data_IF_016076668131
#
_entry.id   IF_016076668131
#
_cell.length_a   1.000
_cell.length_b   1.000
_cell.length_c   1.000
_cell.angle_alpha   90.00
_cell.angle_beta   90.00
_cell.angle_gamma   90.00
#
_symmetry.space_group_name_H-M   'P 1'
#
loop_
_entity.id
_entity.type
_entity.pdbx_description
1 polymer ?
#
# COMPACT_ATOMS: atom_id res chain seq x y z
N UNK A 1 -17.45 -6.05 24.78
CA UNK A 1 -16.56 -6.13 23.71
C UNK A 1 -16.74 -6.99 22.24
N UNK A 2 -17.69 -7.19 21.27
CA UNK A 2 -18.14 -8.85 20.93
C UNK A 2 -17.24 -8.91 20.07
N UNK A 3 -16.77 -10.28 19.25
CA UNK A 3 -16.30 -10.96 18.40
C UNK A 3 -15.91 -9.94 16.89
N UNK A 4 -14.71 -10.25 17.19
CA UNK A 4 -14.51 -9.47 15.81
C UNK A 4 -15.41 -10.11 14.65
N UNK A 5 -16.04 -8.87 14.03
CA UNK A 5 -17.25 -9.56 12.58
C UNK A 5 -16.14 -9.32 11.57
N UNK A 6 -16.71 -10.95 11.20
CA UNK A 6 -15.83 -11.03 9.89
C UNK A 6 -16.67 -10.73 9.01
N UNK A 7 -16.09 -9.89 7.92
CA UNK A 7 -16.65 -9.51 6.43
C UNK A 7 -16.05 -10.02 5.38
N UNK A 8 -17.57 -10.52 4.72
CA UNK A 8 -16.76 -11.04 3.13
C UNK A 8 -16.93 -10.42 2.18
N UNK A 9 -15.81 -10.28 1.53
CA UNK A 9 -15.39 -9.36 0.15
C UNK A 9 -16.06 -9.78 -0.47
N UNK A 10 -17.30 -9.06 -1.53
CA UNK A 10 -18.01 -9.27 -2.43
C UNK A 10 -17.19 -9.55 -3.60
N UNK A 11 -16.95 -8.22 -4.12
CA UNK A 11 -16.06 -8.22 -5.20
C UNK A 11 -14.21 -7.54 -4.43
N UNK A 12 -13.42 -9.22 -4.81
CA UNK A 12 -12.00 -8.79 -4.78
C UNK A 12 -10.52 -7.75 -5.39
N UNK A 13 -11.42 -7.33 -6.33
CA UNK A 13 -10.82 -6.84 -7.45
C UNK A 13 -10.89 -5.16 -7.18
N UNK A 14 -12.04 -4.66 -6.71
CA UNK A 14 -13.08 -3.62 -6.10
C UNK A 14 -12.12 -2.83 -4.98
N UNK A 15 -12.34 -4.25 -3.97
CA UNK A 15 -11.65 -4.31 -2.66
C UNK A 15 -10.16 -3.56 -2.46
N UNK A 16 -9.35 -4.82 -3.23
CA UNK A 16 -7.90 -4.17 -3.78
C UNK A 16 -7.22 -2.86 -4.31
N UNK A 17 -8.65 -2.44 -5.23
CA UNK A 17 -8.32 -1.08 -5.49
C UNK A 17 -8.57 -0.48 -4.77
N UNK A 18 -9.69 -0.27 -4.29
CA UNK A 18 -9.45 1.03 -3.18
C UNK A 18 -8.51 0.97 -2.03
N UNK A 19 -8.49 -0.32 -1.53
CA UNK A 19 -7.19 -0.03 -0.30
C UNK A 19 -5.38 0.28 -0.97
N UNK A 20 -5.60 0.38 -2.23
CA UNK A 20 -4.25 0.98 -2.67
C UNK A 20 -4.91 2.22 -3.14
N UNK A 21 -6.38 2.99 -3.39
CA UNK A 21 -6.23 4.04 -3.65
C UNK A 21 -5.95 5.00 -2.19
N UNK A 22 -6.50 4.54 -0.98
CA UNK A 22 -6.73 4.46 0.27
C UNK A 22 -5.40 4.91 0.33
N UNK A 23 -4.51 4.13 0.44
CA UNK A 23 -2.97 3.93 1.16
C UNK A 23 -2.15 5.12 0.04
N UNK A 24 -2.52 5.09 -1.14
CA UNK A 24 -1.58 6.58 -2.08
C UNK A 24 -2.45 7.97 -1.77
N UNK A 25 -3.68 7.97 -1.50
CA UNK A 25 -4.07 9.41 -0.74
C UNK A 25 -3.55 9.87 0.26
N UNK A 26 -3.30 8.97 1.44
CA UNK A 26 -3.07 8.85 2.50
C UNK A 26 -1.34 9.09 2.55
N UNK A 27 -0.73 8.66 1.61
CA UNK A 27 0.40 9.37 1.91
C UNK A 27 0.69 11.12 1.28
N UNK A 28 0.08 11.24 0.70
CA UNK A 28 -0.12 12.52 -0.22
C UNK A 28 -0.33 13.57 0.75
N UNK A 29 -1.22 13.10 1.64
CA UNK A 29 -1.47 14.09 2.62
C UNK A 29 -0.63 14.39 3.54
N UNK A 30 0.42 15.14 3.24
CA UNK A 30 1.02 15.99 3.92
C UNK A 30 0.98 17.49 4.33
N UNK A 31 -0.34 17.93 4.70
CA UNK A 31 -1.29 19.14 5.47
C UNK A 31 -1.22 20.38 4.23
N UNK A 32 -2.10 20.29 3.70
CA UNK A 32 -3.03 21.84 3.73
C UNK A 32 -4.74 21.59 3.34
N UNK A 33 -5.65 21.86 4.13
CA UNK A 33 -7.07 22.17 4.04
C UNK A 33 -7.95 20.95 4.23
N UNK A 34 -7.61 20.41 5.37
CA UNK A 34 -8.39 19.28 6.44
C UNK A 34 -9.90 20.30 6.02
N UNK A 35 -10.68 20.08 5.19
CA UNK A 35 -12.20 20.65 5.31
C UNK A 35 -13.25 19.53 4.85
N UNK A 36 -12.74 18.56 4.06
CA UNK A 36 -13.64 17.20 4.06
C UNK A 36 -13.03 15.98 3.62
N UNK A 37 -12.16 15.51 4.73
CA UNK A 37 -11.12 14.32 4.91
C UNK A 37 -12.11 12.97 4.25
N UNK A 38 -13.19 12.58 4.86
CA UNK A 38 -14.02 11.51 3.89
C UNK A 38 -14.28 11.79 2.35
N UNK A 39 -14.92 12.75 2.26
CA UNK A 39 -15.19 13.14 0.68
C UNK A 39 -13.85 12.83 -0.14
N UNK A 40 -12.56 13.24 0.11
CA UNK A 40 -11.80 12.83 -0.49
C UNK A 40 -11.29 11.49 -0.75
N UNK A 41 -11.43 11.12 0.72
CA UNK A 41 -10.88 9.81 0.60
C UNK A 41 -11.81 9.13 -0.41
N UNK A 42 -12.91 8.82 -0.13
CA UNK A 42 -14.04 8.51 -1.03
C UNK A 42 -14.09 9.26 -3.01
N UNK A 43 -13.56 10.11 -3.14
CA UNK A 43 -13.45 10.70 -4.50
C UNK A 43 -12.05 10.18 -5.46
N UNK A 44 -12.94 9.70 -6.47
CA UNK A 44 -12.15 9.13 -8.02
C UNK A 44 -10.27 9.74 -7.38
N UNK A 45 -9.17 8.98 -7.94
CA UNK A 45 -8.44 9.51 -8.26
C UNK A 45 -8.34 10.26 -10.06
N UNK A 46 -7.04 11.12 -9.80
CA UNK A 46 -7.00 11.81 -11.16
C UNK A 46 -6.48 10.98 -12.45
N UNK A 47 -6.39 10.77 -13.38
CA UNK A 47 -5.54 9.66 -14.24
C UNK A 47 -4.65 9.62 -14.35
N UNK A 48 -3.20 11.01 -13.57
CA UNK A 48 -2.43 10.90 -13.61
C UNK A 48 -2.14 10.19 -12.67
N UNK A 49 -2.83 10.15 -11.63
CA UNK A 49 -1.85 10.04 -9.88
C UNK A 49 -2.43 8.36 -10.13
N UNK A 50 -3.56 8.15 -10.62
CA UNK A 50 -3.86 6.09 -10.90
C UNK A 50 -2.77 5.41 -11.72
N UNK A 51 -2.17 6.39 -12.66
CA UNK A 51 -1.07 6.09 -13.47
C UNK A 51 0.64 5.81 -12.46
N UNK A 52 0.56 6.96 -11.75
CA UNK A 52 1.14 6.95 -11.08
C UNK A 52 1.18 5.62 -10.24
N UNK A 53 0.48 5.47 -9.28
CA UNK A 53 -0.52 4.25 -8.24
C UNK A 53 -0.06 3.16 -8.58
N UNK A 54 -0.28 3.01 -9.95
CA UNK A 54 -0.31 1.97 -10.78
C UNK A 54 1.48 1.77 -10.85
N UNK A 55 2.03 2.37 -11.00
CA UNK A 55 3.48 2.16 -10.71
C UNK A 55 4.55 1.75 -9.38
N UNK A 56 3.86 2.95 -9.13
CA UNK A 56 4.30 2.64 -7.75
C UNK A 56 3.89 1.34 -6.42
N UNK A 57 2.66 1.04 -6.79
CA UNK A 57 1.96 0.06 -6.06
C UNK A 57 0.81 -0.98 -7.21
N UNK A 58 1.54 -1.77 -8.02
CA UNK A 58 1.00 -2.19 -8.88
C UNK A 58 -0.78 -3.60 -8.31
N UNK A 59 -1.66 -3.35 -9.03
CA UNK A 59 -2.69 -4.56 -8.81
C UNK A 59 -2.04 -6.03 -8.33
N UNK A 60 -1.44 -6.34 -9.02
CA UNK A 60 -0.97 -7.92 -9.11
C UNK A 60 0.08 -7.76 -7.59
N UNK A 61 1.13 -7.23 -7.02
CA UNK A 61 1.54 -7.18 -5.91
C UNK A 61 0.65 -7.21 -4.53
N UNK A 62 -0.04 -6.16 -4.98
CA UNK A 62 -1.39 -5.91 -3.03
C UNK A 62 -2.27 -7.05 -3.61
N UNK A 63 -2.65 -8.06 -4.37
CA UNK A 63 -3.46 -9.02 -4.46
C UNK A 63 -2.15 -9.88 -3.86
N UNK A 64 -1.12 -10.58 -4.54
CA UNK A 64 -0.27 -11.41 -3.69
C UNK A 64 0.00 -11.05 -1.94
N UNK A 65 0.28 -10.08 -1.46
CA UNK A 65 -0.15 -9.64 -0.43
C UNK A 65 -0.73 -9.58 0.58
N UNK A 66 -2.65 -8.93 -0.61
CA UNK A 66 -3.86 -9.62 0.72
C UNK A 66 -3.78 -10.99 0.71
N UNK A 67 -3.96 -11.57 -0.50
CA UNK A 67 -3.64 -13.47 -0.10
C UNK A 67 -3.10 -14.14 0.97
N UNK A 68 -1.90 -13.09 1.46
CA UNK A 68 -1.33 -13.65 2.79
C UNK A 68 -1.85 -12.86 3.75
N UNK A 69 -2.91 -12.35 4.10
CA UNK A 69 -3.79 -11.90 5.13
C UNK A 69 -5.49 -12.30 5.24
N UNK A 70 -5.68 -12.30 4.07
CA UNK A 70 -7.30 -12.51 4.43
C UNK A 70 -7.21 -13.96 4.00
N UNK A 71 -8.52 -14.25 4.81
CA UNK A 71 -8.98 -15.70 5.32
C UNK A 71 -9.79 -16.27 3.96
N UNK A 72 -9.08 -17.34 3.36
CA UNK A 72 -9.44 -18.32 2.02
C UNK A 72 -10.80 -18.93 2.91
N UNK A 73 -11.86 -18.78 1.99
CA UNK A 73 -12.43 -20.16 2.30
C UNK A 73 -12.90 -21.00 0.68
N UNK A 74 -12.14 -22.09 0.93
CA UNK A 74 -12.84 -23.00 -0.78
C UNK A 74 -14.19 -23.68 -0.26
N UNK A 75 -15.29 -23.62 -1.15
CA UNK A 75 -16.18 -24.50 -0.89
C UNK A 75 -15.94 -26.03 -1.62
N UNK A 76 -15.94 -26.82 -1.04
CA UNK A 76 -15.96 -28.52 -1.08
C UNK A 76 -16.61 -28.52 -2.60
N UNK A 77 -18.08 -28.20 -2.53
CA UNK A 77 -18.47 -28.70 -3.84
C UNK A 77 -18.45 -27.82 -5.10
N UNK A 78 -18.27 -26.73 -4.93
CA UNK A 78 -18.18 -25.38 -6.34
C UNK A 78 -16.75 -25.69 -6.51
N UNK A 79 -15.59 -25.85 -5.41
CA UNK A 79 -14.70 -25.44 -5.73
C UNK A 79 -14.35 -23.69 -5.78
N UNK A 80 -15.53 -23.14 -5.46
CA UNK A 80 -15.22 -21.55 -5.27
C UNK A 80 -14.18 -20.97 -4.31
N UNK A 81 -13.55 -19.84 -3.97
CA UNK A 81 -13.29 -19.30 -3.41
C UNK A 81 -14.22 -18.25 -2.67
N UNK A 82 -14.04 -18.04 -1.53
CA UNK A 82 -14.78 -17.01 -0.24
C UNK A 82 -13.65 -16.06 0.35
N UNK A 83 -13.85 -14.52 0.18
CA UNK A 83 -12.50 -14.32 0.97
C UNK A 83 -12.77 -13.41 2.37
N UNK A 84 -12.65 -13.72 3.43
CA UNK A 84 -13.27 -12.64 4.12
C UNK A 84 -11.91 -11.80 5.30
N UNK A 85 -12.60 -10.92 5.56
CA UNK A 85 -12.32 -9.81 6.19
C UNK A 85 -12.07 -9.45 7.52
N UNK A 86 -11.79 -9.13 8.48
CA UNK A 86 -12.02 -8.08 9.88
C UNK A 86 -10.98 -6.57 10.39
N UNK A 87 -10.98 -6.12 10.81
CA UNK A 87 -10.58 -4.81 11.01
C UNK A 87 -9.51 -4.50 11.07
N UNK A 88 -8.61 -5.65 11.89
CA UNK A 88 -7.26 -5.76 12.23
C UNK A 88 -7.01 -6.92 10.65
N UNK A 89 -7.40 -7.66 9.76
CA UNK A 89 -6.51 -7.83 8.65
C UNK A 89 -6.79 -6.43 7.84
N UNK A 90 -7.95 -5.84 7.85
CA UNK A 90 -7.86 -4.55 6.92
C UNK A 90 -6.44 -4.15 7.75
N UNK A 91 -6.50 -3.31 8.60
CA UNK A 91 -4.91 -2.77 9.17
C UNK A 91 -3.92 -3.29 8.43
N UNK A 92 -3.89 -4.70 8.86
CA UNK A 92 -2.52 -5.26 8.36
C UNK A 92 -2.12 -5.26 6.82
N UNK A 93 -3.18 -5.26 5.88
CA UNK A 93 -3.17 -5.41 4.86
C UNK A 93 -3.07 -3.70 3.96
N UNK A 94 -3.36 -2.96 5.10
CA UNK A 94 -2.77 -1.37 4.48
C UNK A 94 -1.59 -0.67 4.96
N UNK A 95 -1.26 -1.83 5.88
CA UNK A 95 0.15 -1.23 6.40
C UNK A 95 1.29 -2.14 5.81
N UNK A 96 1.14 -3.27 5.05
CA UNK A 96 1.47 -3.93 4.17
C UNK A 96 1.88 -3.22 2.62
N UNK A 97 0.56 -2.44 2.06
CA UNK A 97 0.84 -1.64 1.47
C UNK A 97 1.48 -0.56 1.32
N UNK A 98 1.24 -0.28 2.43
CA UNK A 98 1.95 1.06 2.23
C UNK A 98 3.43 0.87 2.55
N UNK A 99 3.71 -0.22 3.13
CA UNK A 99 5.34 -0.38 3.09
C UNK A 99 5.75 -0.92 2.23
N UNK A 100 5.24 -1.60 0.94
CA UNK A 100 5.06 -1.83 -0.35
C UNK A 100 5.75 -0.90 -0.94
N UNK A 101 4.18 0.07 -0.91
CA UNK A 101 4.73 1.58 -1.70
C UNK A 101 5.90 2.19 -1.69
N UNK A 102 6.40 2.07 -0.44
CA UNK A 102 7.53 3.43 0.47
C UNK A 102 8.43 2.60 -0.26
N UNK A 103 8.69 1.42 -0.45
CA UNK A 103 9.67 0.60 -0.96
C UNK A 103 10.39 0.60 -2.01
N UNK A 104 9.05 1.05 -2.67
CA UNK A 104 9.15 0.76 -4.34
C UNK A 104 9.51 2.31 -4.66
N UNK A 105 8.97 3.17 -4.10
CA UNK A 105 9.46 4.91 -4.19
C UNK A 105 11.33 4.80 -3.90
N UNK A 106 11.74 3.86 -2.93
CA UNK A 106 12.58 4.45 -2.05
C UNK A 106 14.23 3.69 -3.42
N UNK A 107 13.39 2.44 -3.67
CA UNK A 107 13.92 1.90 -5.00
C UNK A 107 14.29 2.20 -6.10
N UNK A 108 12.92 2.97 -6.63
CA UNK A 108 13.44 3.75 -7.76
C UNK A 108 14.15 5.25 -7.30
N UNK A 109 13.89 5.76 -5.87
CA UNK A 109 15.12 7.42 -6.29
C UNK A 109 16.34 6.87 -5.90
N UNK A 110 16.75 5.57 -5.60
CA UNK A 110 18.19 4.93 -5.44
C UNK A 110 18.80 4.42 -6.87
N UNK A 111 17.77 3.54 -8.01
CA UNK A 111 17.70 3.53 -9.25
C UNK A 111 17.95 4.74 -9.95
N UNK A 112 17.24 6.02 -9.87
CA UNK A 112 17.55 6.81 -10.26
C UNK A 112 18.73 7.87 -10.09
N UNK A 113 19.43 7.38 -8.80
CA UNK A 113 21.07 8.11 -8.39
C UNK A 113 20.50 9.72 -7.76
N UNK A 114 19.09 9.70 -7.54
CA UNK A 114 18.98 10.48 -6.43
C UNK A 114 18.80 10.43 -4.71
N UNK A 115 19.27 9.23 -4.49
CA UNK A 115 19.42 8.82 -2.84
C UNK A 115 20.62 7.88 -2.60
N UNK A 116 20.92 7.82 -2.07
CA UNK A 116 22.32 6.42 -1.92
C UNK A 116 21.52 5.45 -0.69
N UNK A 117 21.68 4.80 -0.33
CA UNK A 117 21.12 3.85 0.50
C UNK A 117 23.21 2.70 0.86
N UNK A 118 22.59 2.95 2.31
CA UNK A 118 23.58 1.38 2.88
C UNK A 118 23.19 0.94 4.53
N UNK A 119 23.76 -0.56 4.63
CA UNK A 119 23.36 -0.52 5.78
C UNK A 119 24.06 -0.54 7.49
N UNK A 120 23.22 0.23 7.96
CA UNK A 120 23.78 0.77 9.33
C UNK A 120 23.97 -0.28 10.48
N UNK A 121 24.72 -1.31 10.62
CA UNK A 121 25.19 -2.39 11.49
C UNK A 121 25.10 -2.07 13.24
N UNK A 122 24.49 -0.29 13.40
CA UNK A 122 24.70 -0.16 15.04
C UNK A 122 22.99 -0.18 15.08
N UNK A 123 22.35 0.78 14.13
CA UNK A 123 20.69 0.65 14.41
C UNK A 123 20.22 -0.70 13.85
N UNK A 124 20.99 -1.38 12.97
CA UNK A 124 19.91 -2.68 12.49
C UNK A 124 19.47 -2.63 10.89
N UNK A 125 19.52 -1.69 10.55
CA UNK A 125 18.67 -1.06 9.68
C UNK A 125 19.55 -0.19 8.21
N UNK A 126 18.69 -0.38 7.27
CA UNK A 126 19.22 0.88 6.25
C UNK A 126 18.58 1.54 6.25
N UNK A 127 19.58 3.03 6.25
CA UNK A 127 19.78 4.21 6.11
C UNK A 127 19.90 4.68 4.57
N UNK A 128 19.08 5.90 4.72
CA UNK A 128 19.18 6.57 3.13
C UNK A 128 19.36 8.42 3.50
N UNK A 129 20.29 8.88 2.13
CA UNK A 129 20.75 9.86 2.22
C UNK A 129 20.41 10.75 0.57
N UNK A 130 20.30 12.26 0.61
CA UNK A 130 20.36 12.60 -0.58
C UNK A 130 21.82 12.59 -1.08
N UNK A 131 22.10 12.27 -2.85
CA UNK A 131 23.30 12.28 -3.31
C UNK A 131 24.31 13.51 -3.34
N UNK A 132 24.65 14.03 -2.94
CA UNK A 132 25.49 15.78 -3.30
C UNK A 132 26.48 15.49 -4.43
N UNK A 133 25.81 16.04 -5.71
CA UNK A 133 26.34 16.22 -6.44
C UNK A 133 27.37 17.10 -6.60
N UNK A 134 27.92 18.19 -5.35
CA UNK A 134 29.18 19.01 -5.45
C UNK A 134 30.44 18.47 -4.78
N UNK A 135 30.49 17.17 -4.56
CA UNK A 135 31.47 16.20 -3.97
C UNK A 135 32.91 15.99 -5.19
N UNK A 136 32.22 16.29 -6.08
CA UNK A 136 32.75 15.51 -7.70
C UNK A 136 33.44 16.97 -8.01
N UNK A 137 34.31 17.64 -7.37
CA UNK A 137 35.65 18.78 -8.18
C UNK A 137 37.05 18.24 -7.49
#
# INVERSE_FOLDING_TARGET
>A
MDERSWYKIKDLVGFINHARELVFKSFGEINETADDDLTYTLSELAPKDKEELNRILTYDECVVIARNHIKIKISKKTKRESYFVNDMILSEILESFNSRMVSNILAKLVNDGLIDTAFDSEKNDFIFWVVDKDNNK
#
